data_IF_731509067136
#
_entry.id   IF_731509067136
#
_cell.length_a   1.000
_cell.length_b   1.000
_cell.length_c   1.000
_cell.angle_alpha   90.00
_cell.angle_beta   90.00
_cell.angle_gamma   90.00
#
_symmetry.space_group_name_H-M   'P 1'
#
loop_
_entity.id
_entity.type
_entity.pdbx_description
1 polymer ?
#
# COMPACT_ATOMS: atom_id res chain seq x y z
N UNK A 1 20.41 -0.51 22.05
CA UNK A 1 19.99 0.59 20.55
C UNK A 1 18.70 0.99 20.61
N UNK A 2 18.58 2.11 21.52
CA UNK A 2 17.09 2.37 21.57
C UNK A 2 16.29 2.48 20.37
N UNK A 3 16.60 3.37 19.48
CA UNK A 3 15.62 3.69 18.16
C UNK A 3 15.23 2.45 18.20
N UNK A 4 15.82 1.56 17.28
CA UNK A 4 15.04 0.68 16.83
C UNK A 4 14.47 -0.79 17.91
N UNK A 5 14.24 -0.03 18.55
CA UNK A 5 13.37 -0.58 19.70
C UNK A 5 11.91 0.38 20.04
N UNK A 6 12.10 0.87 19.71
CA UNK A 6 11.23 2.56 19.67
C UNK A 6 10.28 2.51 18.25
N UNK A 7 10.89 1.87 16.97
CA UNK A 7 10.51 1.86 15.99
C UNK A 7 9.34 0.28 16.12
N UNK A 8 10.20 -0.35 16.30
CA UNK A 8 9.16 -1.66 16.39
C UNK A 8 8.04 -1.52 17.65
N UNK A 9 7.51 -0.92 18.08
CA UNK A 9 6.47 -0.77 18.96
C UNK A 9 5.82 -0.48 18.28
N UNK A 10 5.63 0.00 16.85
CA UNK A 10 4.46 0.29 16.14
C UNK A 10 4.44 -1.22 15.27
N UNK A 11 3.22 -1.84 14.60
CA UNK A 11 3.28 -2.76 13.88
C UNK A 11 3.72 -2.49 12.99
N UNK A 12 4.43 -2.59 12.02
CA UNK A 12 5.16 -2.36 10.82
C UNK A 12 5.69 -1.18 10.86
N UNK A 13 6.23 -0.39 11.74
CA UNK A 13 7.05 0.72 12.17
C UNK A 13 8.49 0.61 11.14
N UNK A 14 9.16 -0.32 10.92
CA UNK A 14 9.93 -0.30 10.02
C UNK A 14 9.49 0.33 8.61
N UNK A 15 8.32 -0.09 8.18
CA UNK A 15 7.99 0.90 7.07
C UNK A 15 7.03 1.96 7.27
N UNK A 16 6.23 2.27 8.12
CA UNK A 16 5.43 2.86 8.14
C UNK A 16 6.09 4.08 8.83
N UNK A 17 6.91 4.10 9.38
CA UNK A 17 7.59 5.50 9.99
C UNK A 17 8.87 5.88 9.03
N UNK A 18 9.61 5.20 7.96
CA UNK A 18 9.81 5.70 6.80
C UNK A 18 8.99 6.34 5.89
N UNK A 19 7.52 5.62 5.81
CA UNK A 19 6.91 5.98 4.91
C UNK A 19 5.83 7.90 5.34
N UNK A 20 6.16 8.16 6.61
CA UNK A 20 5.52 9.11 7.17
C UNK A 20 6.42 10.53 7.34
N UNK A 21 7.77 9.19 7.57
CA UNK A 21 8.44 10.60 7.69
C UNK A 21 8.73 11.25 5.92
N UNK A 22 8.70 10.24 5.05
CA UNK A 22 8.86 10.64 3.64
C UNK A 22 8.06 11.55 3.19
N UNK A 23 6.45 11.27 3.53
CA UNK A 23 5.04 12.10 3.39
C UNK A 23 5.64 13.72 3.80
N UNK A 24 5.78 13.68 5.07
CA UNK A 24 6.56 14.79 6.12
C UNK A 24 7.38 15.82 5.04
N UNK A 25 8.19 15.22 4.71
CA UNK A 25 9.33 15.65 4.23
C UNK A 25 8.43 16.38 2.71
N UNK A 26 7.95 15.91 2.19
CA UNK A 26 7.43 16.20 0.88
C UNK A 26 6.29 17.10 0.67
N UNK A 27 5.74 17.09 2.34
CA UNK A 27 4.43 17.85 2.43
C UNK A 27 5.17 19.43 2.85
N UNK A 28 5.97 19.66 3.67
CA UNK A 28 6.85 20.57 4.55
C UNK A 28 7.97 21.45 3.36
N UNK A 29 8.68 20.33 2.59
CA UNK A 29 9.98 20.45 2.30
C UNK A 29 10.09 19.73 0.69
N UNK A 30 9.01 19.82 0.08
CA UNK A 30 9.28 19.53 -1.42
C UNK A 30 10.55 19.21 -2.45
N UNK A 31 11.03 20.52 -2.10
CA UNK A 31 12.23 20.57 -2.61
C UNK A 31 13.78 20.34 -2.23
N UNK A 32 13.59 20.01 -1.22
CA UNK A 32 14.72 18.76 -0.71
C UNK A 32 14.79 17.13 -1.39
N UNK A 33 14.03 16.94 -1.66
CA UNK A 33 13.73 15.76 -2.83
C UNK A 33 13.71 15.80 -4.06
N UNK A 34 13.53 16.94 -4.22
CA UNK A 34 13.90 17.53 -6.02
C UNK A 34 14.97 18.51 -6.22
N UNK A 35 16.22 17.82 -5.18
CA UNK A 35 17.54 18.94 -5.86
C UNK A 35 18.09 18.12 -6.80
N UNK A 36 17.88 17.48 -7.41
CA UNK A 36 18.39 16.61 -9.49
C UNK A 36 19.08 15.63 -8.83
N UNK A 37 19.22 15.23 -9.91
CA UNK A 37 20.42 13.62 -10.16
C UNK A 37 19.29 12.74 -9.46
N UNK A 38 20.37 11.69 -8.95
CA UNK A 38 19.63 10.73 -7.65
C UNK A 38 19.03 11.14 -6.83
N UNK A 39 19.02 12.28 -6.25
CA UNK A 39 17.69 12.44 -5.03
C UNK A 39 16.21 12.53 -5.77
N UNK A 40 16.21 12.73 -6.57
CA UNK A 40 14.97 13.17 -7.19
C UNK A 40 14.52 11.89 -7.94
N UNK A 41 15.63 11.45 -8.81
CA UNK A 41 15.25 9.83 -9.19
C UNK A 41 14.71 8.96 -8.06
N UNK A 42 15.34 8.88 -7.40
CA UNK A 42 14.96 7.91 -6.32
C UNK A 42 13.95 8.23 -5.51
N UNK A 43 13.27 9.64 -4.65
CA UNK A 43 12.64 10.04 -4.09
C UNK A 43 11.34 10.29 -4.64
N UNK A 44 11.45 10.86 -5.82
CA UNK A 44 10.26 11.29 -6.42
C UNK A 44 9.67 10.55 -7.98
N UNK A 45 10.67 10.21 -8.26
CA UNK A 45 10.33 8.95 -10.10
C UNK A 45 10.36 7.98 -9.60
N UNK A 46 10.92 7.41 -8.31
CA UNK A 46 11.54 6.05 -7.83
C UNK A 46 10.87 5.03 -7.58
N UNK A 47 9.16 5.24 -7.43
CA UNK A 47 8.47 4.53 -6.67
C UNK A 47 8.00 3.29 -7.49
N UNK A 48 8.02 3.50 -8.31
CA UNK A 48 7.41 2.33 -9.45
C UNK A 48 8.46 1.50 -9.73
N UNK A 49 9.74 1.85 -10.57
CA UNK A 49 11.11 0.63 -10.66
C UNK A 49 11.33 0.28 -8.77
N UNK A 50 11.29 0.97 -8.42
CA UNK A 50 11.34 0.52 -6.64
C UNK A 50 10.44 -0.97 -6.50
N UNK A 51 9.32 -0.31 -6.50
CA UNK A 51 8.55 -1.51 -5.64
C UNK A 51 8.33 -3.10 -7.34
N UNK A 52 8.73 -2.41 -8.65
CA UNK A 52 9.19 -3.63 -9.71
C UNK A 52 10.39 -4.28 -9.13
N UNK A 53 11.28 -3.57 -8.65
CA UNK A 53 12.53 -4.69 -8.19
C UNK A 53 12.32 -5.46 -6.65
N UNK A 54 11.38 -4.89 -5.91
CA UNK A 54 11.36 -5.35 -4.67
C UNK A 54 9.82 -6.70 -5.19
N UNK A 55 8.99 -6.67 -6.07
CA UNK A 55 8.15 -7.77 -6.20
C UNK A 55 9.10 -9.02 -6.69
N UNK A 56 10.18 -8.72 -7.84
CA UNK A 56 10.97 -9.50 -8.44
C UNK A 56 11.76 -9.96 -7.56
N UNK A 57 12.34 -9.13 -6.82
CA UNK A 57 13.22 -10.20 -5.44
C UNK A 57 12.14 -11.19 -4.55
N UNK A 58 11.38 -10.76 -4.22
CA UNK A 58 10.85 -11.49 -3.86
C UNK A 58 9.82 -12.44 -4.54
N UNK A 59 9.60 -12.46 -5.53
CA UNK A 59 8.42 -14.13 -6.29
C UNK A 59 9.65 -14.81 -6.58
N UNK A 60 11.41 -14.24 -6.79
CA UNK A 60 12.67 -14.83 -7.10
C UNK A 60 12.86 -16.05 -6.08
N UNK A 61 12.26 -15.45 -4.81
CA UNK A 61 12.54 -15.99 -3.37
C UNK A 61 11.49 -17.40 -3.37
N UNK A 62 10.19 -17.40 -3.97
CA UNK A 62 9.29 -18.35 -3.74
C UNK A 62 9.66 -19.44 -4.39
N UNK A 63 9.08 -20.35 -3.47
CA UNK A 63 9.23 -21.93 -4.09
C UNK A 63 8.03 -21.86 -5.20
N UNK A 64 8.55 -22.68 -6.22
CA UNK A 64 7.36 -23.26 -7.44
C UNK A 64 6.48 -23.91 -6.62
N UNK A 65 6.69 -25.12 -5.47
CA UNK A 65 5.76 -25.50 -5.33
C UNK A 65 4.75 -24.73 -4.09
N UNK A 66 5.17 -23.45 -3.71
CA UNK A 66 4.39 -22.55 -2.85
C UNK A 66 3.47 -21.63 -3.92
N UNK A 67 3.73 -21.66 -5.29
CA UNK A 67 3.09 -20.83 -5.89
C UNK A 67 1.67 -20.77 -5.96
N UNK A 68 1.33 -22.14 -6.45
CA UNK A 68 -0.23 -22.03 -6.45
C UNK A 68 -0.75 -22.13 -4.72
N UNK A 69 -0.54 -22.10 -3.83
CA UNK A 69 -0.83 -21.70 -1.96
C UNK A 69 -1.13 -20.25 -2.27
N UNK A 70 -0.07 -19.46 -2.93
CA UNK A 70 -0.15 -18.15 -2.43
C UNK A 70 -1.04 -17.00 -3.40
N UNK A 71 -1.00 -18.04 -4.93
CA UNK A 71 -2.16 -17.51 -5.73
C UNK A 71 -3.34 -17.11 -5.33
N UNK A 72 -3.99 -18.40 -4.60
CA UNK A 72 -4.82 -18.72 -4.23
C UNK A 72 -5.53 -17.55 -2.75
N UNK A 73 -4.30 -17.74 -2.12
CA UNK A 73 -4.50 -16.92 -0.69
C UNK A 73 -5.14 -15.47 -1.50
N UNK A 74 -3.90 -15.19 -2.11
CA UNK A 74 -4.18 -13.66 -2.91
C UNK A 74 -5.16 -13.06 -3.91
N UNK A 75 -5.62 -14.34 -4.94
CA UNK A 75 -6.59 -14.13 -5.20
C UNK A 75 -8.40 -14.13 -4.66
N UNK A 76 -8.21 -14.88 -3.24
CA UNK A 76 -9.45 -14.81 -2.80
C UNK A 76 -9.31 -13.37 -1.87
N UNK A 77 -8.30 -13.24 -1.53
CA UNK A 77 -8.32 -11.83 -0.55
C UNK A 77 -8.56 -10.80 -1.63
N UNK A 78 -8.29 -10.65 -2.39
CA UNK A 78 -8.51 -9.72 -3.69
C UNK A 78 -9.84 -9.46 -4.10
N UNK A 79 -10.50 -11.02 -4.29
CA UNK A 79 -11.14 -10.79 -5.06
C UNK A 79 -12.82 -10.39 -4.03
N UNK A 80 -12.65 -10.65 -2.39
CA UNK A 80 -13.48 -10.68 -1.63
C UNK A 80 -12.96 -8.84 -1.11
N UNK A 81 -12.14 -8.73 -1.00
CA UNK A 81 -11.99 -7.20 -1.17
C UNK A 81 -12.72 -6.39 -1.96
N UNK A 82 -12.25 -6.79 -3.04
CA UNK A 82 -13.41 -6.66 -4.63
C UNK A 82 -14.78 -6.67 -4.34
N UNK A 83 -15.31 -7.18 -4.43
CA UNK A 83 -16.55 -7.98 -4.24
C UNK A 83 -17.43 -6.88 -2.78
N UNK A 84 -17.01 -6.70 -1.75
CA UNK A 84 -16.92 -6.24 -0.29
C UNK A 84 -17.42 -4.63 -0.94
N UNK A 85 -15.99 -3.79 -1.58
CA UNK A 85 -16.33 -2.94 -1.81
C UNK A 85 -17.22 -2.28 -2.49
N UNK A 86 -17.32 -3.13 -3.94
CA UNK A 86 -18.37 -2.95 -4.92
C UNK A 86 -20.13 -2.92 -4.08
N UNK A 87 -19.95 -4.17 -3.28
CA UNK A 87 -21.74 -4.21 -2.50
C UNK A 87 -21.56 -2.97 -1.83
N UNK A 88 -20.30 -2.26 -1.03
CA UNK A 88 -20.73 -1.02 -0.25
C UNK A 88 -20.88 0.09 -1.22
N UNK A 89 -20.33 0.46 -2.56
CA UNK A 89 -20.61 1.35 -3.23
C UNK A 89 -22.07 1.79 -3.74
N UNK A 90 -21.87 0.28 -4.29
CA UNK A 90 -23.46 0.32 -5.05
C UNK A 90 -24.55 0.29 -4.00
N UNK A 91 -24.16 -0.09 -2.73
CA UNK A 91 -25.83 0.31 -1.24
C UNK A 91 -25.23 1.58 -1.35
N UNK A 92 -24.48 2.28 -1.41
CA UNK A 92 -24.30 3.86 -1.00
C UNK A 92 -24.82 4.79 -1.99
N UNK A 93 -24.76 4.12 -3.47
CA UNK A 93 -25.06 5.28 -4.74
C UNK A 93 -26.84 4.58 -4.14
N UNK A 94 -27.25 3.18 -4.36
CA UNK A 94 -29.00 2.75 -4.20
C UNK A 94 -29.80 4.02 -3.30
N UNK A 95 -28.78 3.98 -1.47
CA UNK A 95 -29.50 4.66 -0.62
C UNK A 95 -29.19 6.36 -0.96
N UNK A 96 -28.09 6.87 -0.90
CA UNK A 96 -27.82 8.25 -0.86
C UNK A 96 -28.07 8.98 -2.57
N UNK A 97 -28.24 8.13 -3.75
CA UNK A 97 -27.91 9.02 -5.36
C UNK A 97 -26.47 9.19 -5.56
N UNK A 98 -26.74 9.93 -6.18
CA UNK A 98 -25.45 10.40 -7.05
C UNK A 98 -24.36 11.25 -6.13
N UNK A 99 -25.13 12.29 -5.42
CA UNK A 99 -24.68 12.91 -3.79
C UNK A 99 -23.51 11.92 -3.21
N UNK A 100 -24.37 10.72 -2.86
CA UNK A 100 -23.08 9.67 -2.10
C UNK A 100 -23.45 9.97 -0.40
N UNK A 101 -22.86 10.06 0.41
CA UNK A 101 -22.40 9.82 1.39
C UNK A 101 -21.49 10.63 2.00
N UNK A 102 -21.38 12.32 2.44
CA UNK A 102 -20.58 13.46 3.37
C UNK A 102 -19.98 13.71 1.80
N UNK A 103 -20.45 13.30 0.51
CA UNK A 103 -20.50 14.21 -0.88
C UNK A 103 -18.91 12.98 -1.32
N UNK A 104 -19.11 11.80 -0.58
CA UNK A 104 -18.21 10.47 -1.02
C UNK A 104 -19.47 9.87 -2.40
N UNK A 105 -19.42 9.46 -3.80
CA UNK A 105 -19.52 8.83 -4.58
C UNK A 105 -19.81 8.01 -4.28
N UNK A 106 -20.11 6.28 -4.63
CA UNK A 106 -20.48 4.96 -4.99
C UNK A 106 -18.75 5.01 -5.31
N UNK A 107 -18.58 5.34 -6.30
CA UNK A 107 -17.37 5.38 -7.32
C UNK A 107 -16.63 5.49 -6.65
N UNK A 108 -16.11 6.61 -6.03
CA UNK A 108 -15.06 7.21 -5.09
C UNK A 108 -14.81 6.25 -3.83
N UNK A 109 -15.74 5.50 -3.06
CA UNK A 109 -16.13 4.40 -2.00
C UNK A 109 -15.14 3.52 -2.52
N UNK A 110 -15.69 2.83 -4.05
CA UNK A 110 -14.61 1.94 -4.56
C UNK A 110 -13.75 1.79 -4.88
N UNK A 111 -13.33 3.18 -4.80
CA UNK A 111 -11.93 3.21 -5.24
C UNK A 111 -11.07 3.07 -4.19
N UNK A 112 -11.36 3.99 -3.13
CA UNK A 112 -10.34 4.27 -1.70
C UNK A 112 -10.89 2.62 -1.14
N UNK A 113 -11.94 2.07 -1.02
CA UNK A 113 -11.81 0.17 -0.57
C UNK A 113 -10.85 -0.68 -0.96
N UNK A 114 -11.09 -0.16 -2.60
CA UNK A 114 -10.07 -1.33 -3.61
C UNK A 114 -8.82 -1.42 -3.21
N UNK A 115 -8.35 0.16 -2.52
CA UNK A 115 -6.37 0.54 -3.08
C UNK A 115 -5.94 0.00 -2.45
N UNK A 116 -4.79 -0.96 -2.35
CA UNK A 116 -4.42 -2.38 -1.67
C UNK A 116 -2.87 -1.67 -2.09
N UNK A 117 -1.88 -1.61 -0.76
CA UNK A 117 -0.32 -1.55 -0.94
C UNK A 117 0.13 -2.76 0.03
N UNK A 118 0.51 -3.23 -1.54
CA UNK A 118 1.22 -4.61 -1.74
C UNK A 118 2.68 -4.57 -0.77
N UNK A 119 3.02 -3.23 -0.31
CA UNK A 119 4.69 -3.25 0.08
C UNK A 119 4.54 -3.11 2.02
N UNK A 120 3.24 -2.61 2.01
CA UNK A 120 2.87 -2.92 3.88
C UNK A 120 2.62 -3.79 4.55
N UNK A 121 1.76 -5.02 3.21
CA UNK A 121 1.13 -5.86 3.73
C UNK A 121 2.54 -7.01 3.42
N UNK A 122 3.82 -6.57 2.41
CA UNK A 122 4.58 -7.42 2.77
C UNK A 122 5.82 -7.64 3.62
N UNK A 123 5.34 -6.33 4.33
CA UNK A 123 6.48 -5.80 5.27
C UNK A 123 6.14 -5.95 6.65
N UNK A 124 4.47 -6.43 7.07
CA UNK A 124 3.88 -6.73 8.23
C UNK A 124 4.00 -8.28 8.03
N UNK A 125 3.71 -8.89 7.30
CA UNK A 125 3.64 -10.28 7.22
C UNK A 125 5.08 -10.86 7.01
N UNK A 126 6.32 -10.41 6.52
CA UNK A 126 7.45 -10.63 6.71
C UNK A 126 8.28 -10.47 8.42
N UNK A 127 7.36 -10.08 9.23
CA UNK A 127 7.58 -10.00 10.88
C UNK A 127 7.05 -11.11 11.57
N UNK A 128 6.22 -11.94 11.05
CA UNK A 128 5.39 -13.07 12.17
C UNK A 128 5.92 -14.42 11.56
N UNK A 129 7.15 -14.37 10.67
CA UNK A 129 8.13 -15.58 10.66
C UNK A 129 9.46 -15.25 11.32
#
# INVERSE_FOLDING_TARGET
MNIKKAIERVPGGMMVVPLVIGAIINTFAPQALEIGGFTTALFKNGAAPLIGAFLLCMGAGISVKAAPQALLQGGTITLTKLLIAIAIGLGVEQLFGAEGIFGLSGVAIIAAMSNSNGGLYAALVGRVW
#
